data_IF_684083531618
#
_entry.id   IF_684083531618
#
_cell.length_a   1.000
_cell.length_b   1.000
_cell.length_c   1.000
_cell.angle_alpha   90.00
_cell.angle_beta   90.00
_cell.angle_gamma   90.00
#
_symmetry.space_group_name_H-M   'P 1'
#
loop_
_entity.id
_entity.type
_entity.pdbx_description
1 polymer ?
#
# COMPACT_ATOMS: atom_id res chain seq x y z
N UNK A 1 -24.13 9.81 -12.84
CA UNK A 1 -23.82 10.10 -14.23
C UNK A 1 -22.34 11.34 -13.91
N UNK A 2 -21.16 10.81 -13.88
CA UNK A 2 -19.73 11.91 -13.37
C UNK A 2 -18.93 12.08 -14.82
N UNK A 3 -19.49 13.47 -14.83
CA UNK A 3 -18.85 14.39 -16.09
C UNK A 3 -17.64 14.15 -15.67
N UNK A 4 -16.70 13.28 -16.44
CA UNK A 4 -14.77 13.77 -16.32
C UNK A 4 -14.40 14.37 -17.11
N UNK A 5 -14.77 15.86 -17.25
CA UNK A 5 -13.59 16.69 -17.98
C UNK A 5 -12.11 16.64 -17.06
N UNK A 6 -11.50 15.60 -16.80
CA UNK A 6 -10.32 15.61 -16.13
C UNK A 6 -9.05 16.03 -17.18
N UNK A 7 -9.33 15.79 -18.52
CA UNK A 7 -8.12 15.99 -19.28
C UNK A 7 -7.48 17.71 -18.92
N UNK A 8 -8.21 18.41 -18.59
CA UNK A 8 -7.65 19.91 -18.50
C UNK A 8 -7.04 20.26 -17.16
N UNK A 9 -7.03 19.34 -15.87
CA UNK A 9 -6.84 19.88 -14.99
C UNK A 9 -4.94 19.23 -14.10
N UNK A 10 -4.81 18.71 -15.15
CA UNK A 10 -3.22 18.77 -15.35
C UNK A 10 -2.51 18.56 -15.99
N UNK A 11 -1.26 19.34 -15.59
CA UNK A 11 -0.32 19.67 -16.88
C UNK A 11 0.02 18.58 -18.00
N UNK A 12 -0.33 17.91 -18.87
CA UNK A 12 -0.08 17.38 -19.96
C UNK A 12 1.84 17.09 -19.66
N UNK A 13 2.47 17.69 -19.57
CA UNK A 13 3.67 17.94 -19.97
C UNK A 13 4.48 17.05 -18.20
N UNK A 14 3.91 17.58 -17.57
CA UNK A 14 3.88 17.04 -15.59
C UNK A 14 3.04 15.63 -15.76
N UNK A 15 2.49 15.22 -16.48
CA UNK A 15 1.79 13.67 -16.50
C UNK A 15 2.87 13.09 -17.25
N UNK A 16 3.19 13.63 -18.72
CA UNK A 16 4.00 12.82 -19.33
C UNK A 16 5.65 12.71 -18.25
N UNK A 17 6.39 14.22 -17.61
CA UNK A 17 7.33 13.64 -16.62
C UNK A 17 6.61 12.42 -15.68
N UNK A 18 5.94 12.44 -14.94
CA UNK A 18 5.68 11.84 -14.10
C UNK A 18 5.45 10.12 -14.91
N UNK A 19 5.14 10.20 -15.73
CA UNK A 19 5.39 8.67 -16.38
C UNK A 19 6.49 7.59 -16.38
N UNK A 20 7.26 9.04 -17.14
CA UNK A 20 8.82 9.07 -17.56
C UNK A 20 9.46 8.59 -16.11
N UNK A 21 9.03 9.29 -15.43
CA UNK A 21 10.30 9.38 -14.01
C UNK A 21 9.82 7.79 -12.78
N UNK A 22 8.66 7.50 -12.77
CA UNK A 22 8.38 6.60 -12.38
C UNK A 22 8.53 5.32 -13.22
N UNK A 23 8.30 5.28 -14.68
CA UNK A 23 9.13 4.10 -15.93
C UNK A 23 11.23 4.05 -15.34
N UNK A 24 11.54 5.34 -15.27
CA UNK A 24 12.96 5.60 -14.88
C UNK A 24 13.63 4.76 -13.56
N UNK A 25 12.29 5.32 -12.09
CA UNK A 25 12.76 4.85 -11.16
C UNK A 25 12.08 3.43 -10.87
N UNK A 26 11.32 2.66 -11.53
CA UNK A 26 10.99 1.09 -11.69
C UNK A 26 12.43 0.48 -12.70
N UNK A 27 12.89 0.88 -13.51
CA UNK A 27 14.30 0.17 -14.14
C UNK A 27 15.34 0.06 -13.20
N UNK A 28 15.84 1.58 -12.38
CA UNK A 28 16.60 1.49 -11.76
C UNK A 28 16.59 0.65 -10.29
N UNK A 29 15.20 0.10 -9.53
CA UNK A 29 14.89 -0.92 -9.29
C UNK A 29 14.82 -1.96 -9.23
N UNK A 30 15.63 -2.68 -10.56
CA UNK A 30 15.58 -3.69 -11.34
C UNK A 30 16.98 -4.55 -10.39
N UNK A 31 17.15 -5.37 -10.00
CA UNK A 31 18.29 -6.51 -10.38
C UNK A 31 18.39 -7.63 -10.70
N UNK A 32 18.92 -7.80 -11.85
CA UNK A 32 18.69 -9.12 -12.88
C UNK A 32 19.79 -10.29 -11.75
N UNK A 33 19.55 -11.41 -12.58
CA UNK A 33 20.22 -12.39 -12.06
C UNK A 33 21.76 -12.07 -12.10
N UNK A 34 22.54 -12.55 -10.95
CA UNK A 34 24.04 -12.18 -10.89
C UNK A 34 23.84 -11.03 -10.45
N UNK A 35 23.55 -9.94 -10.45
CA UNK A 35 23.54 -8.45 -10.42
C UNK A 35 23.41 -8.21 -8.62
N UNK A 36 24.14 -7.20 -8.10
CA UNK A 36 24.43 -6.70 -6.33
C UNK A 36 24.00 -5.60 -6.85
N UNK A 37 23.42 -4.57 -5.98
CA UNK A 37 22.98 -3.37 -5.46
C UNK A 37 24.38 -2.79 -4.58
N UNK A 38 24.87 -3.39 -3.52
CA UNK A 38 25.85 -3.14 -2.93
C UNK A 38 26.93 -4.07 -2.82
N UNK A 39 28.76 -4.01 -2.84
CA UNK A 39 29.55 -4.97 -2.05
C UNK A 39 28.56 -5.78 -0.68
N UNK A 40 28.30 -4.69 0.42
CA UNK A 40 27.55 -5.89 1.18
C UNK A 40 26.35 -6.57 1.21
N UNK A 41 25.65 -6.56 0.17
CA UNK A 41 24.47 -7.38 0.02
C UNK A 41 24.89 -8.69 -0.97
N UNK A 42 24.38 -9.84 -0.84
CA UNK A 42 24.27 -10.96 -1.89
C UNK A 42 24.37 -10.30 -3.14
N UNK A 43 24.46 -11.07 -4.35
CA UNK A 43 23.68 -11.18 -5.28
C UNK A 43 22.57 -11.51 -5.58
N UNK A 44 21.67 -11.10 -6.89
CA UNK A 44 20.58 -11.97 -7.09
C UNK A 44 20.70 -13.24 -7.72
N UNK A 45 20.89 -14.43 -6.55
CA UNK A 45 20.87 -15.37 -7.28
C UNK A 45 19.39 -16.50 -7.63
N UNK A 46 17.93 -15.28 -7.55
CA UNK A 46 16.87 -16.57 -8.21
C UNK A 46 17.22 -16.20 -9.86
N UNK A 47 16.16 -16.96 -10.81
CA UNK A 47 16.24 -16.64 -11.90
C UNK A 47 15.83 -15.36 -12.31
N UNK A 48 15.10 -14.63 -11.46
CA UNK A 48 14.18 -14.23 -11.77
C UNK A 48 14.66 -12.40 -11.76
N UNK A 49 14.48 -11.10 -12.37
CA UNK A 49 14.58 -9.88 -12.47
C UNK A 49 13.99 -9.54 -11.39
N UNK A 50 14.60 -9.09 -10.44
CA UNK A 50 13.90 -8.70 -8.92
C UNK A 50 13.12 -7.19 -9.05
N UNK A 51 12.24 -6.99 -8.73
CA UNK A 51 11.78 -5.08 -8.50
C UNK A 51 11.87 -5.23 -7.01
N UNK A 52 12.64 -4.32 -6.57
CA UNK A 52 12.67 -3.87 -5.00
C UNK A 52 12.32 -2.41 -4.87
N UNK A 53 12.09 -1.83 -3.35
CA UNK A 53 11.19 -0.95 -3.29
C UNK A 53 12.09 0.72 -3.48
N UNK A 54 13.15 0.45 -3.66
CA UNK A 54 14.62 1.39 -4.58
C UNK A 54 15.21 1.53 -4.89
N UNK A 55 15.87 2.06 -5.90
CA UNK A 55 16.90 2.32 -7.19
C UNK A 55 18.43 2.41 -6.36
N UNK A 56 18.59 2.72 -5.62
CA UNK A 56 20.23 2.90 -4.83
C UNK A 56 20.52 2.16 -4.22
N UNK A 57 21.66 2.05 -3.36
CA UNK A 57 22.40 1.06 -2.46
C UNK A 57 21.56 0.58 -1.00
N UNK A 58 20.53 0.48 -1.40
CA UNK A 58 19.06 -0.22 -0.32
C UNK A 58 18.67 -1.32 -0.47
N UNK A 59 17.37 -1.68 0.02
CA UNK A 59 16.62 -3.03 -0.13
C UNK A 59 17.27 -3.84 -0.67
N UNK A 60 18.07 -4.52 -0.10
CA UNK A 60 18.43 -6.16 -0.32
C UNK A 60 17.77 -6.65 -0.81
N UNK A 61 15.73 -6.78 -0.73
CA UNK A 61 15.12 -7.71 -1.04
C UNK A 61 14.18 -7.32 -1.61
N UNK A 62 12.80 -8.01 -2.29
CA UNK A 62 11.52 -7.37 -2.32
C UNK A 62 10.85 -7.50 -1.71
N UNK A 63 10.09 -6.54 -1.31
CA UNK A 63 9.09 -6.43 -0.40
C UNK A 63 7.80 -6.66 -1.57
N UNK A 64 6.38 -7.14 -0.56
CA UNK A 64 5.65 -7.73 -1.46
C UNK A 64 4.76 -6.60 -1.51
N UNK A 65 4.73 -6.20 -0.87
CA UNK A 65 3.70 -4.55 -0.72
C UNK A 65 4.03 -3.71 -1.92
N UNK A 66 5.68 -3.71 -1.76
CA UNK A 66 6.16 -2.23 -2.24
C UNK A 66 6.16 -2.89 -3.64
N UNK A 67 6.42 -3.88 -4.94
CA UNK A 67 6.33 -4.60 -5.83
C UNK A 67 4.67 -4.54 -6.36
N UNK A 68 3.67 -5.07 -5.53
CA UNK A 68 2.55 -4.66 -5.68
C UNK A 68 2.24 -3.13 -5.96
N UNK A 69 2.42 -2.38 -5.52
CA UNK A 69 2.23 -0.57 -5.39
C UNK A 69 2.88 -0.24 -6.81
N UNK A 70 3.65 -0.92 -7.50
CA UNK A 70 4.46 -0.28 -8.85
C UNK A 70 3.54 -1.03 -9.97
N UNK A 71 2.88 -1.63 -9.89
CA UNK A 71 2.18 -2.59 -11.17
C UNK A 71 1.12 -1.72 -11.81
N UNK A 72 0.08 -0.65 -11.12
CA UNK A 72 -0.37 0.36 -11.39
C UNK A 72 -0.21 1.05 -12.77
N UNK A 73 1.25 1.63 -12.59
CA UNK A 73 2.06 1.99 -13.91
C UNK A 73 1.93 1.95 -15.27
N UNK A 74 1.61 0.27 -14.95
CA UNK A 74 1.95 -0.01 -17.12
C UNK A 74 3.60 -0.62 -17.05
N UNK A 75 4.18 -0.02 -16.21
CA UNK A 75 5.75 -0.57 -16.53
C UNK A 75 6.14 -1.17 -16.12
N UNK A 76 6.02 -2.65 -15.71
CA UNK A 76 6.01 -3.76 -14.98
C UNK A 76 5.54 -4.75 -16.65
N UNK A 77 6.32 -5.91 -16.62
CA UNK A 77 5.80 -6.85 -18.09
C UNK A 77 4.83 -7.84 -17.34
N UNK A 78 3.86 -8.17 -18.01
CA UNK A 78 3.35 -9.74 -17.02
C UNK A 78 4.32 -10.65 -16.76
N UNK A 79 5.54 -10.85 -17.35
CA UNK A 79 6.21 -11.85 -16.82
C UNK A 79 7.23 -11.39 -15.67
N UNK A 80 7.65 -9.99 -15.79
CA UNK A 80 7.47 -10.04 -14.16
C UNK A 80 6.98 -10.13 -13.38
N UNK A 81 5.47 -9.21 -13.55
CA UNK A 81 4.33 -9.90 -13.01
C UNK A 81 4.61 -11.30 -12.01
N UNK A 82 4.60 -12.13 -13.25
CA UNK A 82 4.20 -13.58 -13.08
C UNK A 82 5.34 -13.90 -11.93
N UNK A 83 6.57 -13.89 -12.55
CA UNK A 83 7.94 -14.27 -11.42
C UNK A 83 7.97 -13.61 -9.99
N UNK A 84 7.41 -12.40 -9.88
CA UNK A 84 7.28 -12.14 -8.53
C UNK A 84 6.15 -12.90 -8.00
N UNK A 85 5.21 -12.76 -8.58
CA UNK A 85 4.03 -13.68 -7.91
C UNK A 85 4.48 -15.13 -7.54
N UNK A 86 4.72 -16.10 -8.58
CA UNK A 86 5.55 -17.09 -8.26
C UNK A 86 6.08 -16.97 -6.97
N UNK A 87 7.70 -16.38 -7.10
CA UNK A 87 8.44 -15.68 -5.76
C UNK A 87 7.26 -15.88 -4.74
N UNK A 88 6.86 -15.00 -4.48
CA UNK A 88 5.84 -14.80 -3.36
C UNK A 88 4.90 -16.06 -2.70
N UNK A 89 4.45 -16.65 -3.88
CA UNK A 89 4.06 -17.94 -4.01
C UNK A 89 4.79 -19.06 -3.43
N UNK A 90 5.97 -19.04 -3.95
CA UNK A 90 6.56 -20.16 -3.09
C UNK A 90 7.40 -20.07 -1.45
N UNK A 91 7.57 -19.14 -1.31
CA UNK A 91 7.53 -18.52 -0.67
C UNK A 91 6.67 -18.22 0.82
N UNK A 92 5.23 -18.47 0.70
CA UNK A 92 4.17 -18.37 1.74
C UNK A 92 4.61 -19.87 2.09
N UNK A 93 4.10 -19.58 4.29
CA UNK A 93 4.24 -20.29 4.17
C UNK A 93 3.43 -21.59 4.77
N UNK A 94 3.85 -22.76 5.16
CA UNK A 94 3.53 -24.25 4.83
C UNK A 94 1.88 -24.05 5.58
N UNK A 95 1.63 -25.38 5.69
CA UNK A 95 0.28 -25.28 6.60
C UNK A 95 0.14 -25.81 7.94
N UNK A 96 1.61 -25.36 8.18
CA UNK A 96 1.74 -25.56 9.94
C UNK A 96 2.25 -24.32 10.35
N UNK A 97 2.34 -23.71 11.36
CA UNK A 97 2.84 -22.63 12.17
C UNK A 97 4.33 -22.62 12.42
N UNK A 98 4.93 -22.16 12.06
CA UNK A 98 6.34 -21.93 12.85
C UNK A 98 6.24 -21.17 13.87
N UNK A 99 6.75 -21.73 15.20
CA UNK A 99 7.45 -20.73 15.97
C UNK A 99 9.15 -20.32 16.50
N UNK A 100 9.25 -19.03 16.48
CA UNK A 100 10.25 -18.59 16.48
C UNK A 100 10.80 -17.67 17.64
N UNK A 101 12.30 -18.25 17.78
CA UNK A 101 13.26 -17.64 18.70
C UNK A 101 12.78 -16.65 19.32
N UNK A 102 12.31 -15.38 18.61
CA UNK A 102 12.18 -14.65 19.05
C UNK A 102 10.39 -14.21 20.14
N UNK A 103 10.03 -15.21 19.88
CA UNK A 103 8.54 -15.44 20.27
C UNK A 103 7.37 -15.67 19.55
N UNK A 104 7.63 -14.81 18.59
CA UNK A 104 7.27 -14.56 17.14
C UNK A 104 6.61 -15.68 16.64
N UNK A 105 5.14 -15.54 16.14
CA UNK A 105 4.65 -16.97 15.15
C UNK A 105 4.47 -16.48 13.73
N UNK A 106 5.21 -17.51 13.05
CA UNK A 106 4.29 -17.61 11.63
C UNK A 106 3.35 -17.96 11.39
N UNK A 107 2.56 -18.05 10.85
CA UNK A 107 0.96 -18.72 10.89
C UNK A 107 1.11 -19.32 9.46
N UNK A 108 0.36 -20.75 9.75
CA UNK A 108 -0.55 -21.46 8.49
C UNK A 108 -0.19 -20.22 7.33
N UNK A 109 0.39 -20.32 6.09
CA UNK A 109 -0.41 -19.69 4.50
C UNK A 109 -0.07 -18.69 4.98
N UNK A 110 1.28 -17.82 6.22
CA UNK A 110 1.13 -16.65 6.10
C UNK A 110 2.41 -15.95 4.92
N UNK A 111 1.79 -14.87 3.98
CA UNK A 111 3.17 -13.82 3.42
C UNK A 111 4.21 -12.95 3.81
N UNK A 112 5.20 -13.69 3.33
CA UNK A 112 6.18 -13.19 3.78
C UNK A 112 6.20 -11.34 3.63
N UNK A 113 6.79 -10.65 4.51
CA UNK A 113 7.16 -9.47 4.55
C UNK A 113 8.10 -8.81 3.19
N UNK A 114 8.98 -9.66 2.62
CA UNK A 114 9.90 -9.23 1.93
C UNK A 114 10.53 -10.79 1.24
N UNK A 115 11.28 -10.73 0.69
CA UNK A 115 11.61 -12.02 -0.21
C UNK A 115 13.36 -11.89 -0.11
N UNK A 116 14.63 -11.94 0.35
CA UNK A 116 15.89 -12.21 -0.09
C UNK A 116 16.16 -12.20 -1.54
N UNK A 117 17.31 -11.76 -1.92
CA UNK A 117 17.98 -11.80 -3.04
C UNK A 117 17.84 -13.40 -3.60
N UNK A 118 18.14 -14.74 -2.71
CA UNK A 118 18.60 -16.20 -2.79
C UNK A 118 17.39 -16.22 -2.77
N UNK A 119 15.87 -16.02 -2.47
CA UNK A 119 14.46 -16.71 -2.24
C UNK A 119 14.28 -16.78 -1.18
N UNK A 120 15.01 -16.58 0.14
CA UNK A 120 14.57 -16.77 1.17
C UNK A 120 13.52 -15.95 1.81
N UNK A 121 12.58 -16.41 2.40
CA UNK A 121 11.58 -15.48 3.00
C UNK A 121 11.97 -14.70 4.09
N UNK A 122 11.48 -13.93 4.53
CA UNK A 122 11.26 -13.25 5.68
C UNK A 122 9.97 -12.57 5.98
N UNK A 123 9.41 -12.70 6.91
CA UNK A 123 7.78 -12.39 7.39
C UNK A 123 7.96 -11.20 8.05
N UNK A 124 8.73 -10.97 8.94
CA UNK A 124 8.41 -9.75 9.56
C UNK A 124 9.15 -8.54 9.20
N UNK A 125 9.07 -6.97 9.13
CA UNK A 125 10.15 -6.00 9.02
C UNK A 125 10.80 -6.21 10.19
N UNK A 126 12.33 -4.85 10.06
CA UNK A 126 12.92 -4.76 10.51
C UNK A 126 14.22 -5.79 11.05
N UNK A 127 14.68 -6.48 9.54
CA UNK A 127 15.44 -7.35 9.30
C UNK A 127 15.39 -8.14 8.13
N UNK A 128 16.97 -8.32 7.64
CA UNK A 128 17.56 -9.08 6.29
C UNK A 128 17.68 -10.21 6.52
N UNK A 129 16.93 -11.08 7.49
CA UNK A 129 17.54 -12.73 7.67
C UNK A 129 16.27 -13.47 7.92
N UNK A 130 16.22 -14.20 6.90
CA UNK A 130 15.23 -15.51 7.26
C UNK A 130 15.66 -16.44 8.26
N UNK A 131 16.53 -16.31 9.48
CA UNK A 131 16.74 -17.06 10.52
C UNK A 131 15.53 -17.10 11.46
N UNK A 132 15.53 -17.79 12.66
CA UNK A 132 14.71 -17.83 13.89
C UNK A 132 14.57 -16.59 14.72
N UNK A 133 15.39 -15.35 14.38
CA UNK A 133 15.41 -14.03 15.28
C UNK A 133 14.14 -13.18 14.64
N UNK A 134 13.58 -13.53 13.42
CA UNK A 134 12.36 -12.63 13.17
C UNK A 134 11.28 -11.98 13.68
N UNK A 135 10.41 -11.14 13.79
CA UNK A 135 9.46 -10.62 14.50
C UNK A 135 9.59 -10.38 16.17
N UNK A 136 8.95 -10.16 16.79
CA UNK A 136 8.67 -9.56 18.25
C UNK A 136 8.84 -8.31 18.22
N UNK A 137 8.55 -7.51 19.40
CA UNK A 137 8.23 -6.17 19.49
C UNK A 137 9.94 -5.54 18.49
N UNK A 138 9.74 -4.46 18.18
CA UNK A 138 8.76 -3.22 18.12
C UNK A 138 7.44 -4.02 16.68
N UNK A 139 8.29 -5.17 15.88
CA UNK A 139 7.66 -5.22 14.60
C UNK A 139 6.14 -6.32 14.51
N UNK A 140 5.78 -6.76 15.59
CA UNK A 140 4.77 -7.65 15.78
C UNK A 140 5.37 -8.82 16.26
N UNK A 141 3.99 -9.69 16.72
CA UNK A 141 4.83 -11.35 16.75
C UNK A 141 3.90 -12.50 15.58
N UNK A 142 2.68 -11.58 14.96
CA UNK A 142 2.17 -12.36 13.61
C UNK A 142 2.94 -11.65 12.56
N UNK A 143 2.77 -12.19 11.34
CA UNK A 143 3.23 -11.34 10.14
C UNK A 143 2.22 -10.01 9.63
N UNK A 144 2.51 -9.11 9.01
CA UNK A 144 2.36 -7.85 8.89
C UNK A 144 1.05 -8.35 7.59
N UNK A 145 -0.52 -7.55 8.51
CA UNK A 145 -1.80 -8.21 7.70
C UNK A 145 -1.47 -7.39 6.27
N UNK A 146 -1.38 -6.57 5.85
CA UNK A 146 -1.49 -6.34 4.17
C UNK A 146 -0.25 -7.17 3.25
N UNK A 147 0.52 -7.44 3.67
CA UNK A 147 0.61 -8.53 2.77
C UNK A 147 -0.10 -9.59 1.82
N UNK A 148 -0.91 -10.20 2.80
CA UNK A 148 -2.09 -11.43 2.33
C UNK A 148 -2.70 -10.90 1.07
N UNK A 149 -3.04 -9.28 1.07
CA UNK A 149 -4.04 -8.68 0.54
C UNK A 149 -3.18 -8.19 -0.58
N UNK A 150 -1.93 -7.60 -0.56
CA UNK A 150 -1.19 -7.34 -1.62
C UNK A 150 -0.75 -8.27 -2.54
N UNK A 151 -0.20 -9.55 -2.19
CA UNK A 151 -0.23 -10.98 -2.80
C UNK A 151 -1.49 -11.04 -3.56
N UNK A 152 -2.36 -10.98 -3.70
CA UNK A 152 -4.29 -10.75 -4.19
C UNK A 152 -3.81 -9.44 -5.15
N UNK A 153 -3.59 -8.22 -4.74
CA UNK A 153 -3.30 -7.60 -5.32
C UNK A 153 -1.96 -7.84 -6.90
N UNK A 154 -1.13 -8.08 -6.73
CA UNK A 154 -0.51 -8.68 -7.30
C UNK A 154 -1.23 -9.66 -8.70
N UNK A 155 -1.54 -10.61 -8.28
CA UNK A 155 -2.42 -11.45 -9.07
C UNK A 155 -3.81 -11.02 -10.21
N UNK A 156 -4.28 -9.89 -9.18
CA UNK A 156 -4.89 -8.95 -10.11
C UNK A 156 -4.71 -8.20 -11.00
N UNK A 157 -4.24 -7.62 -10.77
CA UNK A 157 -2.69 -6.80 -12.02
C UNK A 157 -2.27 -7.65 -12.92
N UNK A 158 -1.70 -8.98 -12.55
CA UNK A 158 -1.55 -9.86 -14.08
C UNK A 158 -2.18 -10.67 -14.21
N UNK A 159 -3.81 -10.66 -14.21
CA UNK A 159 -5.14 -11.00 -14.60
C UNK A 159 -5.31 -9.86 -15.53
N UNK A 160 -5.42 -8.63 -15.24
CA UNK A 160 -5.90 -7.53 -15.99
C UNK A 160 -4.68 -7.08 -16.98
N UNK A 161 -3.92 -7.17 -16.86
CA UNK A 161 -2.99 -7.19 -18.13
C UNK A 161 -2.54 -7.94 -19.01
N UNK A 162 -3.29 -9.22 -18.54
CA UNK A 162 -3.07 -10.75 -19.72
C UNK A 162 -4.42 -10.56 -20.46
N UNK A 163 -5.52 -10.37 -19.73
CA UNK A 163 -6.41 -10.73 -20.15
C UNK A 163 -6.67 -12.73 -19.95
N UNK A 164 -5.93 -13.39 -18.86
CA UNK A 164 -6.26 -14.64 -19.07
C UNK A 164 -6.11 -14.84 -17.40
N UNK A 165 -7.02 -15.66 -17.27
CA UNK A 165 -6.91 -16.28 -15.20
C UNK A 165 -6.30 -17.97 -15.90
N UNK A 166 -5.30 -18.26 -17.12
CA UNK A 166 -4.91 -19.60 -16.95
C UNK A 166 -3.79 -19.89 -15.58
N UNK A 167 -3.47 -18.46 -15.08
CA UNK A 167 -2.08 -19.02 -14.65
C UNK A 167 -2.61 -19.24 -12.75
N UNK A 168 -4.04 -18.89 -12.81
CA UNK A 168 -4.75 -19.59 -11.50
C UNK A 168 -4.44 -20.87 -11.08
N UNK A 169 -4.39 -21.37 -12.05
CA UNK A 169 -4.88 -23.36 -11.87
C UNK A 169 -3.20 -23.55 -12.03
N UNK A 170 -2.11 -23.24 -12.15
CA UNK A 170 -0.47 -23.56 -12.10
C UNK A 170 -0.52 -23.35 -10.92
N UNK A 171 0.31 -25.38 -10.16
CA UNK A 171 0.47 -25.40 -9.03
C UNK A 171 2.27 -24.89 -8.80
N UNK A 172 2.34 -24.09 -7.60
CA UNK A 172 3.33 -23.71 -6.67
C UNK A 172 3.35 -24.06 -5.72
N UNK A 173 4.55 -24.99 -5.97
CA UNK A 173 4.71 -25.91 -4.11
C UNK A 173 3.35 -26.62 -3.80
N UNK A 174 2.92 -27.11 -4.79
CA UNK A 174 1.77 -28.09 -4.29
C UNK A 174 0.96 -27.96 -4.09
N UNK A 175 0.25 -26.36 -4.16
CA UNK A 175 -1.13 -26.08 -4.36
C UNK A 175 -1.13 -24.81 -5.56
N UNK A 176 -2.69 -25.06 -6.18
CA UNK A 176 -2.87 -24.09 -6.87
C UNK A 176 -2.57 -22.58 -6.29
N UNK A 177 -2.16 -21.97 -7.68
CA UNK A 177 -2.11 -20.03 -7.30
C UNK A 177 -3.56 -19.45 -6.56
N UNK A 178 -4.76 -20.25 -7.09
CA UNK A 178 -6.18 -19.80 -6.66
C UNK A 178 -6.23 -20.27 -5.15
N UNK A 179 -5.88 -21.36 -4.79
CA UNK A 179 -5.93 -21.74 -3.45
C UNK A 179 -4.72 -21.12 -2.52
N UNK A 180 -3.65 -20.78 -2.92
CA UNK A 180 -2.75 -19.88 -2.12
C UNK A 180 -3.01 -18.47 -2.01
N UNK A 181 -4.05 -17.57 -2.84
CA UNK A 181 -4.25 -16.85 -2.52
C UNK A 181 -5.73 -16.66 -1.54
N UNK A 182 -6.48 -17.70 -1.91
CA UNK A 182 -7.75 -18.17 -0.63
C UNK A 182 -7.06 -18.33 0.61
N UNK A 183 -6.30 -19.21 0.88
CA UNK A 183 -5.56 -19.24 2.17
C UNK A 183 -5.26 -18.17 2.48
N UNK A 184 -3.98 -16.91 1.48
CA UNK A 184 -3.57 -15.81 2.05
C UNK A 184 -4.58 -15.07 2.71
N UNK A 185 -5.86 -14.97 1.83
CA UNK A 185 -6.73 -13.74 2.79
C UNK A 185 -7.31 -14.34 3.65
N UNK A 186 -7.32 -15.24 4.30
CA UNK A 186 -7.71 -16.02 5.39
C UNK A 186 -6.65 -15.76 6.67
N UNK A 187 -5.52 -15.73 6.36
CA UNK A 187 -4.69 -15.96 7.79
C UNK A 187 -5.23 -14.56 8.63
N UNK A 188 -5.05 -13.23 8.20
CA UNK A 188 -5.55 -12.43 9.36
C UNK A 188 -6.54 -12.27 10.02
N UNK A 189 -6.58 -12.12 11.46
CA UNK A 189 -7.82 -11.87 12.19
C UNK A 189 -8.24 -11.16 11.59
N UNK A 190 -9.76 -11.61 11.81
CA UNK A 190 -11.26 -10.57 11.67
C UNK A 190 -11.96 -10.73 12.72
N UNK A 191 -12.51 -9.66 12.97
CA UNK A 191 -14.14 -9.79 13.32
C UNK A 191 -15.26 -10.22 12.51
N UNK A 192 -15.84 -11.75 12.45
CA UNK A 192 -17.59 -12.07 11.73
C UNK A 192 -18.24 -10.93 11.57
N UNK A 193 -18.69 -10.38 12.58
CA UNK A 193 -19.69 -9.23 13.18
C UNK A 193 -19.40 -8.31 11.54
N UNK A 194 -18.27 -7.45 12.08
CA UNK A 194 -18.03 -6.39 11.03
C UNK A 194 -17.16 -6.52 10.25
N UNK A 195 -16.50 -8.02 9.53
CA UNK A 195 -15.47 -8.05 8.85
C UNK A 195 -14.05 -7.19 8.81
N UNK A 196 -13.71 -6.40 10.08
CA UNK A 196 -12.93 -5.70 10.14
C UNK A 196 -11.49 -6.31 10.59
N UNK A 197 -10.70 -6.12 10.19
CA UNK A 197 -9.20 -6.29 10.92
C UNK A 197 -8.61 -6.01 12.01
N UNK A 198 -8.31 -6.64 13.50
CA UNK A 198 -8.57 -6.77 14.70
C UNK A 198 -7.30 -7.58 15.39
N UNK A 199 -6.36 -6.85 15.70
CA UNK A 199 -5.17 -7.23 16.39
C UNK A 199 -5.23 -6.73 18.00
N UNK A 200 -4.65 -7.48 18.99
CA UNK A 200 -4.27 -7.01 20.72
C UNK A 200 -2.97 -7.49 20.91
N UNK A 201 -2.13 -7.10 22.06
CA UNK A 201 -1.41 -6.98 22.42
C UNK A 201 -0.48 -8.25 22.64
N UNK A 202 -1.37 -9.40 22.55
CA UNK A 202 -1.37 -10.69 22.97
C UNK A 202 -0.85 -11.51 21.40
N UNK A 203 -1.72 -10.85 20.18
CA UNK A 203 -1.45 -11.39 18.92
C UNK A 203 -1.17 -10.61 17.58
N UNK A 204 -0.40 -9.60 18.29
CA UNK A 204 -0.05 -8.19 17.37
C UNK A 204 0.66 -8.35 16.28
N UNK A 205 0.13 -7.79 15.05
CA UNK A 205 -0.02 -7.84 13.89
C UNK A 205 0.42 -6.27 13.22
N UNK A 206 1.52 -5.93 12.36
CA UNK A 206 1.08 -4.72 11.65
C UNK A 206 -0.10 -4.89 10.81
N UNK A 207 -0.60 -3.67 10.55
CA UNK A 207 -1.63 -3.73 9.80
C UNK A 207 -1.52 -3.32 8.41
N UNK A 208 -0.57 -1.93 7.96
CA UNK A 208 0.31 -1.98 6.93
C UNK A 208 1.61 -1.20 7.25
N UNK A 209 2.40 -1.89 6.36
CA UNK A 209 3.95 -1.80 6.50
C UNK A 209 4.43 -0.16 6.62
N UNK A 210 3.44 0.61 5.53
CA UNK A 210 3.83 2.22 6.16
C UNK A 210 3.45 2.64 7.56
N UNK A 211 3.25 2.00 8.27
CA UNK A 211 2.94 2.28 9.78
C UNK A 211 3.76 0.79 10.49
N UNK A 212 4.68 0.12 9.90
CA UNK A 212 4.93 -1.08 11.08
C UNK A 212 6.01 -0.54 12.15
N UNK A 213 6.31 0.62 12.13
CA UNK A 213 7.13 1.41 13.44
C UNK A 213 6.36 1.99 14.24
N UNK A 214 4.77 1.41 13.88
CA UNK A 214 3.80 2.07 14.72
C UNK A 214 3.17 1.13 15.72
N UNK A 215 3.20 1.51 16.96
CA UNK A 215 2.57 0.77 17.64
C UNK A 215 0.79 0.94 17.96
N UNK A 216 0.08 -0.16 16.89
CA UNK A 216 -1.53 0.13 16.95
C UNK A 216 -2.05 -1.58 17.64
N UNK A 217 -3.33 -1.36 17.89
CA UNK A 217 -3.98 -2.19 18.94
C UNK A 217 -5.65 -1.77 18.41
N UNK A 218 -6.42 -3.28 18.58
CA UNK A 218 -7.94 -2.40 18.34
C UNK A 218 -8.02 -2.92 17.00
N UNK A 219 -9.25 -2.63 16.24
CA UNK A 219 -9.62 -2.51 15.15
C UNK A 219 -8.74 -1.96 14.31
N UNK A 220 -8.00 -2.15 13.17
CA UNK A 220 -7.24 -1.47 12.21
C UNK A 220 -7.85 -0.93 10.79
N UNK A 221 -7.63 0.45 10.85
CA UNK A 221 -9.06 0.75 9.84
C UNK A 221 -8.06 0.47 8.62
N UNK A 222 -6.84 1.26 8.54
CA UNK A 222 -5.98 1.00 6.81
C UNK A 222 -6.47 -0.36 6.42
N UNK A 223 -5.98 -1.26 7.59
CA UNK A 223 -5.80 -2.92 7.03
C UNK A 223 -6.94 -3.18 6.31
N UNK A 224 -8.32 -2.70 7.07
CA UNK A 224 -10.03 -3.13 7.00
C UNK A 224 -10.16 -2.53 5.34
N UNK A 225 -9.84 -1.69 4.96
CA UNK A 225 -9.61 -1.09 3.69
C UNK A 225 -9.23 -2.01 2.58
N UNK A 226 -8.39 -2.32 3.27
CA UNK A 226 -6.94 -3.60 2.29
C UNK A 226 -8.23 -4.84 2.20
N UNK A 227 -8.37 -5.32 3.28
CA UNK A 227 -9.20 -6.49 3.31
C UNK A 227 -10.86 -6.37 2.25
N UNK A 228 -11.27 -5.15 2.33
CA UNK A 228 -12.51 -5.10 1.94
C UNK A 228 -12.23 -5.23 0.16
N UNK A 229 -11.19 -4.36 -0.52
CA UNK A 229 -10.12 -4.63 -1.76
C UNK A 229 -9.92 -5.74 -2.56
N UNK A 230 -8.97 -6.24 -1.40
CA UNK A 230 -8.87 -7.91 -1.68
C UNK A 230 -9.63 -8.36 -1.73
N UNK A 231 -10.75 -8.19 -1.05
CA UNK A 231 -11.82 -9.54 -1.20
C UNK A 231 -12.58 -9.02 -2.43
N UNK A 232 -12.71 -8.10 -3.05
CA UNK A 232 -13.10 -8.31 -4.10
C UNK A 232 -12.73 -8.30 -5.53
N UNK A 233 -11.01 -8.30 -5.07
CA UNK A 233 -10.25 -8.27 -6.43
C UNK A 233 -10.37 -9.61 -6.52
N UNK A 234 -10.20 -10.49 -5.65
CA UNK A 234 -10.20 -11.95 -5.19
C UNK A 234 -11.41 -12.74 -5.72
N UNK A 235 -12.71 -12.05 -5.69
CA UNK A 235 -13.97 -12.49 -5.71
C UNK A 235 -14.28 -12.31 -7.63
N UNK A 236 -13.19 -11.34 -8.47
CA UNK A 236 -13.30 -11.07 -9.79
C UNK A 236 -12.81 -12.20 -10.08
N UNK A 237 -11.39 -12.88 -9.31
CA UNK A 237 -10.50 -13.54 -9.76
C UNK A 237 -10.99 -14.84 -9.98
N UNK A 238 -11.69 -15.37 -8.92
CA UNK A 238 -13.05 -16.10 -8.84
C UNK A 238 -13.81 -16.27 -9.89
N UNK A 239 -14.34 -15.17 -10.15
CA UNK A 239 -15.42 -15.34 -11.60
C UNK A 239 -14.41 -15.77 -12.43
N UNK A 240 -13.33 -15.40 -12.77
CA UNK A 240 -12.80 -15.35 -14.33
C UNK A 240 -12.37 -17.11 -14.39
N UNK A 241 -12.22 -17.76 -13.30
CA UNK A 241 -11.86 -19.27 -13.77
C UNK A 241 -13.02 -20.00 -13.38
N UNK A 242 -14.54 -19.75 -12.90
CA UNK A 242 -15.17 -20.59 -12.71
C UNK A 242 -16.00 -20.48 -13.64
N UNK A 243 -16.39 -21.90 -13.94
CA UNK A 243 -17.91 -22.80 -14.50
C UNK A 243 -18.40 -22.44 -13.37
N UNK A 244 -19.93 -22.32 -13.70
CA UNK A 244 -21.21 -21.55 -13.01
C UNK A 244 -21.45 -22.54 -11.45
N UNK A 245 -21.77 -22.02 -10.53
CA UNK A 245 -22.16 -21.03 -10.36
C UNK A 245 -21.52 -20.68 -9.17
N UNK A 246 -21.11 -19.31 -9.43
CA UNK A 246 -20.85 -17.54 -8.64
C UNK A 246 -20.49 -17.70 -6.95
N UNK A 247 -20.57 -19.25 -6.58
CA UNK A 247 -20.81 -18.98 -4.50
C UNK A 247 -19.94 -18.51 -3.96
N UNK A 248 -18.24 -18.85 -5.05
CA UNK A 248 -16.99 -18.16 -3.90
C UNK A 248 -17.21 -16.50 -4.19
N UNK A 249 -16.98 -16.26 -5.14
CA UNK A 249 -17.16 -15.06 -5.53
C UNK A 249 -18.12 -13.45 -4.23
N UNK A 250 -19.21 -14.51 -4.39
CA UNK A 250 -20.52 -13.80 -3.47
C UNK A 250 -20.22 -14.28 -2.09
N UNK A 251 -19.59 -15.36 -1.43
CA UNK A 251 -18.85 -15.22 -0.59
C UNK A 251 -17.85 -14.44 -0.11
N UNK A 252 -16.88 -14.43 -1.14
CA UNK A 252 -16.30 -13.29 -0.49
C UNK A 252 -16.61 -11.64 -0.59
N UNK A 253 -17.53 -11.50 -1.27
CA UNK A 253 -18.24 -10.26 -0.87
C UNK A 253 -18.92 -10.03 0.16
N UNK A 254 -19.60 -10.94 0.90
CA UNK A 254 -20.52 -11.08 1.98
C UNK A 254 -19.46 -11.04 2.70
N UNK A 255 -18.38 -11.93 2.91
CA UNK A 255 -17.57 -11.46 4.18
C UNK A 255 -17.10 -9.95 4.44
N UNK A 256 -17.10 -8.83 3.25
CA UNK A 256 -16.68 -7.81 3.73
C UNK A 256 -17.49 -6.67 3.76
N UNK A 257 -18.95 -7.37 3.31
CA UNK A 257 -20.33 -6.11 3.08
C UNK A 257 -20.24 -5.61 4.09
N UNK A 258 -20.05 -6.01 5.48
CA UNK A 258 -20.10 -5.26 6.46
C UNK A 258 -18.94 -3.89 6.59
N UNK A 259 -18.54 -4.17 6.27
CA UNK A 259 -17.09 -2.66 6.56
C UNK A 259 -17.71 -1.56 6.19
N UNK A 260 -18.30 -1.23 5.14
CA UNK A 260 -18.07 -0.03 5.09
C UNK A 260 -19.50 0.72 5.98
N UNK A 261 -20.37 -0.11 6.64
CA UNK A 261 -21.32 -0.06 7.15
C UNK A 261 -20.85 0.55 8.56
N UNK A 262 -19.68 0.10 9.06
CA UNK A 262 -18.94 -0.07 10.14
C UNK A 262 -18.23 1.00 10.46
N UNK A 263 -17.49 1.70 9.28
CA UNK A 263 -16.57 2.45 9.43
C UNK A 263 -16.19 3.66 10.59
N UNK A 264 -17.55 4.16 9.72
CA UNK A 264 -18.16 5.61 10.61
C UNK A 264 -17.92 5.61 12.11
N UNK A 265 -19.13 3.99 12.39
CA UNK A 265 -19.56 4.04 13.80
C UNK A 265 -18.22 3.82 14.93
N UNK A 266 -17.14 3.08 14.08
CA UNK A 266 -16.26 2.38 14.56
C UNK A 266 -14.89 3.49 14.78
N UNK A 267 -14.26 4.33 13.56
CA UNK A 267 -13.68 4.85 13.32
C UNK A 267 -13.61 6.46 13.26
N UNK A 268 -14.81 6.71 13.38
CA UNK A 268 -15.49 8.34 13.50
C UNK A 268 -15.36 8.69 15.10
N UNK A 269 -14.91 9.89 15.31
CA UNK A 269 -15.11 10.87 16.85
C UNK A 269 -15.44 12.00 16.32
N UNK A 270 -16.45 12.80 16.02
CA UNK A 270 -16.11 13.88 15.33
C UNK A 270 -15.76 14.94 16.49
N UNK A 271 -16.44 14.55 17.59
CA UNK A 271 -15.74 15.63 18.73
C UNK A 271 -14.70 15.79 18.87
N UNK A 272 -13.44 14.94 18.44
CA UNK A 272 -12.26 14.84 19.00
C UNK A 272 -11.15 15.29 17.56
N UNK A 273 -11.92 14.57 16.65
CA UNK A 273 -11.44 14.25 15.34
C UNK A 273 -11.80 14.86 14.03
N UNK A 274 -12.75 15.88 14.04
CA UNK A 274 -13.57 16.50 13.13
C UNK A 274 -13.68 15.31 11.87
N UNK A 275 -14.08 15.65 10.69
CA UNK A 275 -14.28 14.45 9.77
C UNK A 275 -13.12 13.25 9.56
N UNK A 276 -12.02 13.32 10.09
CA UNK A 276 -10.98 12.46 10.31
C UNK A 276 -11.70 11.23 10.86
N UNK A 277 -11.40 9.75 10.22
CA UNK A 277 -11.39 8.36 11.00
C UNK A 277 -10.04 8.02 11.64
N UNK A 278 -9.97 7.29 12.59
CA UNK A 278 -9.28 6.81 13.62
C UNK A 278 -7.85 5.71 12.74
N UNK A 279 -6.64 5.90 13.24
CA UNK A 279 -6.04 4.90 12.28
C UNK A 279 -6.40 3.25 12.80
N UNK A 280 -6.76 3.32 14.84
CA UNK A 280 -7.09 2.05 15.43
C UNK A 280 -8.01 2.46 16.75
N UNK A 281 -8.54 1.62 17.22
CA UNK A 281 -9.35 2.00 17.93
C UNK A 281 -9.06 1.16 19.51
N UNK A 282 -7.58 1.18 20.11
CA UNK A 282 -6.67 0.95 20.84
C UNK A 282 -5.49 1.82 20.83
N UNK A 283 -4.56 1.04 21.18
CA UNK A 283 -3.20 2.21 20.74
C UNK A 283 -3.59 2.36 19.76
N UNK A 284 -2.93 3.98 19.04
CA UNK A 284 -3.00 4.78 18.02
C UNK A 284 -4.03 4.98 17.08
N UNK A 285 -5.39 5.52 18.65
CA UNK A 285 -6.16 6.39 18.34
C UNK A 285 -6.30 7.60 17.83
N UNK A 286 -5.17 8.13 16.99
CA UNK A 286 -4.99 9.23 16.42
C UNK A 286 -6.08 9.45 15.04
N UNK A 287 -6.56 10.54 14.50
CA UNK A 287 -6.80 10.45 13.30
C UNK A 287 -5.47 10.03 11.57
N UNK A 288 -6.21 8.95 10.93
CA UNK A 288 -5.39 8.66 10.10
C UNK A 288 -5.46 9.10 8.65
N UNK A 289 -4.69 10.24 8.20
CA UNK A 289 -4.93 10.93 6.97
C UNK A 289 -5.02 10.46 5.96
N UNK A 290 -4.09 9.38 5.56
CA UNK A 290 -3.84 8.64 4.77
C UNK A 290 -5.43 7.49 4.69
N UNK A 291 -5.76 6.87 5.62
CA UNK A 291 -7.02 5.84 5.56
C UNK A 291 -8.30 6.60 5.66
N UNK A 292 -8.43 7.92 5.70
CA UNK A 292 -9.65 8.57 5.44
C UNK A 292 -9.44 8.98 4.00
N UNK A 293 -8.41 9.19 3.40
CA UNK A 293 -7.98 9.54 2.13
C UNK A 293 -8.04 8.40 1.60
N UNK A 294 -8.00 7.28 1.94
CA UNK A 294 -7.83 5.98 0.79
C UNK A 294 -9.53 5.44 0.80
N UNK A 295 -10.38 5.43 2.31
CA UNK A 295 -11.80 5.17 1.97
C UNK A 295 -12.32 6.42 1.08
N UNK A 296 -11.79 7.24 1.07
CA UNK A 296 -12.44 8.34 0.19
C UNK A 296 -12.74 7.96 -1.41
N UNK A 297 -10.97 7.41 -1.32
CA UNK A 297 -10.90 6.91 -3.01
C UNK A 297 -11.29 5.93 -3.51
N UNK A 298 -11.73 4.95 -2.67
CA UNK A 298 -12.11 3.60 -2.31
C UNK A 298 -13.27 4.02 -2.76
N UNK A 299 -14.17 5.04 -2.30
CA UNK A 299 -15.40 5.29 -2.61
C UNK A 299 -16.80 4.44 -1.30
N UNK A 300 -15.64 4.16 -0.20
CA UNK A 300 -16.68 3.42 1.19
C UNK A 300 -16.97 4.61 1.81
N UNK A 301 -16.59 5.71 2.02
CA UNK A 301 -17.14 6.84 2.66
C UNK A 301 -18.31 7.41 1.56
N UNK A 302 -19.68 7.82 2.19
CA UNK A 302 -20.94 7.98 1.56
C UNK A 302 -21.48 9.50 2.02
N UNK A 303 -22.65 10.00 1.49
CA UNK A 303 -23.21 11.01 1.84
C UNK A 303 -22.31 11.83 3.21
N UNK A 304 -22.91 12.30 4.29
CA UNK A 304 -22.47 13.17 5.53
C UNK A 304 -21.22 12.54 5.99
N UNK A 305 -21.06 11.73 5.50
CA UNK A 305 -19.53 11.31 6.28
C UNK A 305 -18.74 11.90 5.40
N UNK A 306 -18.59 10.98 4.35
CA UNK A 306 -17.69 11.77 2.92
C UNK A 306 -17.42 13.32 2.52
N UNK A 307 -18.53 13.83 3.21
CA UNK A 307 -18.24 15.02 2.83
C UNK A 307 -17.98 16.00 4.05
N UNK A 308 -17.90 14.95 5.27
CA UNK A 308 -17.34 15.89 6.69
C UNK A 308 -15.58 15.76 6.56
N UNK A 309 -15.67 14.49 5.84
CA UNK A 309 -13.78 14.30 5.72
C UNK A 309 -13.26 14.83 4.33
N UNK A 310 -13.94 14.97 3.66
CA UNK A 310 -13.72 16.10 2.39
C UNK A 310 -13.15 17.47 2.89
N UNK A 311 -14.31 18.37 3.84
CA UNK A 311 -14.04 19.60 4.39
C UNK A 311 -12.68 19.49 5.68
N UNK A 312 -12.79 18.40 6.22
CA UNK A 312 -11.72 18.58 7.04
C UNK A 312 -9.98 18.31 6.18
N UNK A 313 -9.88 17.32 5.65
CA UNK A 313 -9.00 17.27 4.37
C UNK A 313 -8.78 18.77 4.05
N UNK A 314 -9.90 19.35 3.10
CA UNK A 314 -9.35 20.98 2.97
C UNK A 314 -8.62 21.86 3.96
N UNK A 315 -9.98 21.58 5.03
CA UNK A 315 -9.35 22.59 6.36
C UNK A 315 -7.66 22.40 6.44
N UNK A 316 -7.61 21.24 6.27
CA UNK A 316 -6.36 21.18 6.92
C UNK A 316 -4.74 21.21 5.56
N UNK A 317 -5.69 21.32 4.61
CA UNK A 317 -4.40 21.87 3.44
C UNK A 317 -4.80 23.00 3.93
N UNK A 318 -5.65 23.85 3.66
CA UNK A 318 -5.51 25.33 4.16
C UNK A 318 -4.37 25.52 5.07
N UNK A 319 -4.54 25.01 6.38
CA UNK A 319 -3.87 25.59 8.01
C UNK A 319 -2.62 24.91 7.72
N UNK A 320 -1.98 24.27 6.65
CA UNK A 320 -0.87 23.60 6.11
C UNK A 320 -0.42 22.58 7.17
N UNK A 321 -1.51 21.39 7.56
CA UNK A 321 -1.03 20.51 8.92
C UNK A 321 -0.61 19.49 8.49
N UNK A 322 -1.18 18.66 7.12
CA UNK A 322 -0.88 17.56 6.49
C UNK A 322 -0.03 17.56 5.15
N UNK A 323 0.39 19.03 4.58
CA UNK A 323 0.92 18.65 3.53
C UNK A 323 2.24 19.67 3.44
N UNK A 324 3.46 19.15 2.85
CA UNK A 324 4.99 19.31 2.78
C UNK A 324 5.08 18.96 1.01
N UNK A 325 5.59 19.97 0.03
CA UNK A 325 5.90 19.55 -0.87
C UNK A 325 4.96 18.48 -1.93
N UNK A 326 3.89 18.64 -2.04
CA UNK A 326 3.13 17.37 -2.33
C UNK A 326 3.15 16.02 -1.83
N UNK A 327 4.05 15.87 -0.94
CA UNK A 327 3.69 15.13 0.05
C UNK A 327 2.83 14.80 1.21
N UNK A 328 2.27 13.79 1.74
CA UNK A 328 1.05 13.97 2.49
C UNK A 328 1.73 12.91 4.19
N UNK A 329 1.75 13.94 5.87
CA UNK A 329 2.14 12.91 6.39
C UNK A 329 0.86 11.55 7.13
N UNK A 330 0.94 11.15 8.21
CA UNK A 330 -0.01 10.38 8.37
C UNK A 330 -1.08 10.84 9.55
N UNK A 331 -0.49 11.58 10.20
CA UNK A 331 -1.34 12.16 11.03
C UNK A 331 -0.97 14.08 10.95
N UNK A 332 -2.21 14.38 11.39
CA UNK A 332 -2.23 16.15 11.13
C UNK A 332 -1.12 16.70 12.07
N UNK A 333 -0.31 17.61 11.74
CA UNK A 333 0.93 18.44 13.09
C UNK A 333 -0.21 19.09 14.41
N UNK A 334 -1.58 19.23 14.17
CA UNK A 334 -2.13 19.89 15.47
C UNK A 334 -3.11 18.48 16.28
N UNK A 335 -2.56 17.49 15.67
CA UNK A 335 -3.13 15.93 16.49
C UNK A 335 -1.86 15.33 17.06
N UNK A 336 -0.95 15.82 16.81
CA UNK A 336 0.63 14.90 17.62
C UNK A 336 -0.04 14.54 19.13
N UNK A 337 0.12 13.24 19.08
CA UNK A 337 0.02 12.37 20.48
C UNK A 337 0.69 13.71 21.70
N UNK A 338 1.91 13.99 21.51
CA UNK A 338 2.13 14.81 22.43
C UNK A 338 3.65 15.73 21.79
N UNK A 339 3.73 16.87 22.48
CA UNK A 339 4.79 17.52 21.74
C UNK A 339 5.89 16.51 21.16
N UNK A 340 6.54 15.59 21.59
CA UNK A 340 7.93 15.14 20.87
C UNK A 340 7.10 13.73 20.50
N UNK A 341 6.06 13.70 19.44
CA UNK A 341 5.62 12.66 19.16
C UNK A 341 4.07 13.28 18.70
N UNK A 342 4.26 12.32 17.50
CA UNK A 342 3.04 12.27 16.17
C UNK A 342 2.18 11.26 16.76
N UNK A 343 2.88 10.22 16.62
CA UNK A 343 2.07 8.73 17.42
C UNK A 343 2.06 8.20 18.95
N UNK A 344 1.19 8.06 19.43
CA UNK A 344 1.00 7.26 20.79
C UNK A 344 2.28 6.60 21.54
N UNK A 345 2.69 5.89 20.61
CA UNK A 345 4.10 4.85 20.85
C UNK A 345 4.51 3.74 19.21
N UNK A 346 5.55 4.08 19.31
CA UNK A 346 6.46 4.17 18.41
C UNK A 346 7.86 4.58 18.54
N UNK A 347 8.91 3.61 18.33
CA UNK A 347 10.69 3.51 18.57
C UNK A 347 10.78 4.92 17.45
N UNK A 348 10.84 5.18 16.46
CA UNK A 348 10.79 6.19 15.77
C UNK A 348 10.30 8.00 16.09
N UNK A 349 11.87 8.57 16.41
CA UNK A 349 12.11 10.19 16.13
C UNK A 349 10.49 10.90 15.59
N UNK A 350 10.19 11.75 16.38
CA UNK A 350 9.59 12.74 15.99
C UNK A 350 9.57 12.96 14.81
N UNK A 351 8.78 13.81 13.31
CA UNK A 351 9.07 14.11 12.11
C UNK A 351 9.79 13.63 11.67
N UNK A 352 10.48 12.15 12.09
CA UNK A 352 11.31 11.02 11.39
C UNK A 352 10.00 10.06 10.81
N UNK A 353 10.05 9.51 9.95
CA UNK A 353 9.83 8.31 9.08
C UNK A 353 8.05 8.41 9.07
N UNK A 354 7.77 7.28 9.32
CA UNK A 354 6.54 7.12 10.31
C UNK A 354 5.93 8.19 11.72
N UNK A 355 6.53 8.50 11.86
CA UNK A 355 6.31 9.25 13.19
C UNK A 355 6.42 10.54 12.61
N UNK A 356 5.71 11.09 11.79
CA UNK A 356 5.15 12.66 11.21
C UNK A 356 6.30 13.45 10.07
N UNK A 357 7.37 11.73 9.13
CA UNK A 357 7.17 12.66 8.41
C UNK A 357 6.25 12.53 7.05
N UNK A 358 6.84 13.40 6.16
CA UNK A 358 5.53 13.22 5.08
C UNK A 358 5.67 12.46 3.63
N UNK A 359 5.14 11.73 3.11
CA UNK A 359 5.87 10.71 2.12
C UNK A 359 4.48 11.29 0.71
N UNK A 360 4.97 10.81 -0.73
CA UNK A 360 4.08 11.28 -1.87
C UNK A 360 3.30 10.17 -2.19
N UNK A 361 3.35 8.93 -1.47
CA UNK A 361 2.80 7.51 -1.98
C UNK A 361 0.81 8.06 -1.71
N UNK A 362 0.44 9.00 -0.95
CA UNK A 362 -0.73 9.14 -0.66
C UNK A 362 -1.47 9.87 -1.91
N UNK A 363 -0.51 10.82 -2.23
CA UNK A 363 -0.94 12.24 -2.89
C UNK A 363 -1.61 11.85 -4.26
N UNK A 364 -1.39 10.89 -5.00
CA UNK A 364 -2.44 9.92 -6.32
C UNK A 364 -3.23 10.15 -5.26
N UNK A 365 -4.00 9.56 -4.31
CA UNK A 365 -5.62 9.02 -3.81
C UNK A 365 -6.11 10.30 -2.99
N UNK A 366 -5.22 11.55 -3.12
CA UNK A 366 -5.38 12.81 -2.54
C UNK A 366 -5.76 13.58 -3.74
N UNK A 367 -5.70 13.79 -4.81
CA UNK A 367 -5.31 14.57 -6.15
C UNK A 367 -6.84 14.01 -6.56
N UNK A 368 -6.81 12.14 -6.98
CA UNK A 368 -7.99 11.87 -6.96
C UNK A 368 -9.65 12.21 -6.54
N UNK A 369 -9.50 12.08 -5.20
CA UNK A 369 -10.60 13.07 -4.33
C UNK A 369 -11.06 14.60 -4.42
N UNK A 370 -9.94 15.10 -4.44
CA UNK A 370 -10.55 16.41 -4.46
C UNK A 370 -10.36 16.58 -5.76
N UNK A 371 -9.99 16.31 -7.28
CA UNK A 371 -10.37 16.40 -8.31
C UNK A 371 -11.47 17.03 -9.17
N UNK A 372 -13.11 16.75 -8.42
CA UNK A 372 -14.08 17.11 -8.79
C UNK A 372 -14.62 18.01 -7.96
N UNK A 373 -14.51 18.00 -6.71
CA UNK A 373 -14.88 18.86 -5.55
C UNK A 373 -14.16 20.62 -5.27
N UNK A 374 -12.66 19.79 -5.39
CA UNK A 374 -11.68 21.08 -5.07
C UNK A 374 -10.30 21.09 -6.31
N UNK A 375 -10.38 21.14 -7.52
CA UNK A 375 -9.59 20.76 -8.61
C UNK A 375 -8.41 21.65 -7.98
N UNK A 376 -8.78 23.17 -7.83
CA UNK A 376 -7.64 23.81 -7.22
C UNK A 376 -6.68 23.78 -6.24
N UNK A 377 -7.04 22.61 -5.18
CA UNK A 377 -6.06 21.79 -4.10
C UNK A 377 -5.76 20.58 -5.16
N UNK A 378 -6.12 19.84 -5.90
CA UNK A 378 -5.74 18.78 -6.48
C UNK A 378 -4.76 18.91 -7.48
N UNK A 379 -4.88 20.05 -8.13
CA UNK A 379 -3.74 20.73 -9.04
C UNK A 379 -2.64 21.19 -8.32
N UNK A 380 -2.78 21.74 -7.17
CA UNK A 380 -1.76 22.59 -6.01
C UNK A 380 -0.80 21.06 -6.09
N UNK A 381 -1.53 20.45 -5.60
CA UNK A 381 -0.77 19.29 -4.49
C UNK A 381 -0.11 17.96 -5.63
N UNK A 382 0.17 18.40 -6.88
CA UNK A 382 0.34 17.79 -8.33
C UNK A 382 1.63 18.42 -8.51
N UNK A 383 1.28 19.54 -8.36
CA UNK A 383 2.37 20.78 -9.15
C UNK A 383 3.19 20.77 -8.19
N UNK A 384 3.17 20.85 -6.41
CA UNK A 384 3.96 20.97 -6.08
C UNK A 384 4.83 19.15 -5.79
N UNK A 385 4.67 18.44 -5.67
CA UNK A 385 5.05 17.06 -6.18
C UNK A 385 5.73 16.72 -7.33
N UNK A 386 5.50 17.39 -8.48
CA UNK A 386 6.34 17.47 -9.75
C UNK A 386 7.48 18.46 -9.35
N UNK A 387 7.25 19.49 -8.86
CA UNK A 387 8.09 20.36 -8.50
C UNK A 387 9.36 19.64 -7.75
N UNK A 388 8.77 19.43 -6.71
CA UNK A 388 10.14 18.02 -5.81
C UNK A 388 10.45 17.05 -6.70
N UNK A 389 9.96 16.71 -7.40
CA UNK A 389 11.07 15.38 -8.00
C UNK A 389 11.53 16.16 -9.30
N UNK A 390 11.18 17.01 -9.42
CA UNK A 390 12.00 17.91 -11.18
C UNK A 390 13.36 18.52 -10.39
N UNK A 391 13.17 19.29 -8.60
CA UNK A 391 13.72 19.75 -8.34
C UNK A 391 15.58 18.87 -7.88
N UNK A 392 14.45 17.67 -7.58
CA UNK A 392 15.23 16.72 -7.05
C UNK A 392 15.74 14.85 -7.81
N UNK A 393 15.54 15.49 -9.35
CA UNK A 393 15.13 13.86 -10.18
C UNK A 393 16.79 13.57 -10.50
N UNK A 394 16.45 12.25 -9.52
CA UNK A 394 17.91 11.63 -9.81
C UNK A 394 18.78 11.48 -10.92
N UNK A 395 18.02 11.28 -11.96
CA UNK A 395 18.70 11.48 -13.47
C UNK A 395 19.26 12.55 -13.72
N UNK A 396 19.59 13.61 -13.04
CA UNK A 396 20.39 14.53 -12.95
C UNK A 396 21.96 14.23 -12.25
N UNK A 397 22.17 13.52 -11.20
CA UNK A 397 22.79 13.25 -10.60
C UNK A 397 23.10 12.28 -9.50
N UNK A 398 23.92 11.90 -8.87
CA UNK A 398 24.07 11.23 -7.29
C UNK A 398 23.62 12.23 -6.67
N UNK A 399 23.85 13.23 -6.42
CA UNK A 399 22.91 14.67 -5.26
C UNK A 399 21.70 14.53 -5.05
N UNK A 400 20.72 14.15 -6.38
CA UNK A 400 19.52 14.40 -6.93
C UNK A 400 18.58 12.96 -6.25
N UNK A 401 17.84 13.14 -5.50
CA UNK A 401 17.57 12.00 -4.73
C UNK A 401 15.99 11.14 -4.41
N UNK A 402 15.19 12.66 -5.40
CA UNK A 402 14.03 12.25 -5.68
C UNK A 402 13.64 10.85 -6.38
N UNK A 403 12.36 10.06 -6.34
CA UNK A 403 12.09 9.88 -5.07
C UNK A 403 12.48 9.91 -3.91
N UNK A 404 11.91 10.47 -2.80
CA UNK A 404 12.35 10.43 -1.21
C UNK A 404 11.18 9.12 -0.56
N UNK A 405 11.52 8.04 -0.08
CA UNK A 405 10.78 7.00 0.52
C UNK A 405 9.62 8.49 1.32
N UNK A 406 10.51 9.23 2.43
CA UNK A 406 9.32 9.90 2.92
C UNK A 406 10.67 11.54 2.87
N UNK A 407 10.28 12.53 3.24
CA UNK A 407 10.51 14.01 3.53
C UNK A 407 10.23 14.82 4.56
N UNK A 408 11.06 15.33 5.48
CA UNK A 408 10.87 16.04 6.65
C UNK A 408 11.25 17.38 6.24
N UNK A 409 10.67 18.23 7.08
CA UNK A 409 11.24 20.40 6.88
C UNK A 409 12.48 19.92 6.78
N UNK A 410 13.38 19.11 7.58
CA UNK A 410 15.00 19.18 7.35
C UNK A 410 15.50 18.08 6.21
N UNK A 411 16.75 18.23 5.70
CA UNK A 411 17.64 17.23 4.69
C UNK A 411 17.41 15.59 5.37
N UNK A 412 18.08 16.04 6.57
CA UNK A 412 18.02 14.82 7.25
C UNK A 412 17.29 13.88 8.00
N UNK A 413 15.96 14.51 8.28
CA UNK A 413 14.58 13.91 7.86
C UNK A 413 13.77 13.29 6.26
N UNK A 414 14.72 13.77 5.51
CA UNK A 414 14.53 12.99 4.21
C UNK A 414 14.98 11.18 4.41
N UNK A 415 14.18 10.26 4.09
CA UNK A 415 14.94 8.84 4.10
C UNK A 415 14.76 8.18 2.53
N UNK A 416 15.56 7.05 2.41
CA UNK A 416 15.88 6.14 1.78
C UNK A 416 15.63 6.62 0.07
N UNK A 417 16.41 7.65 -0.64
CA UNK A 417 16.48 8.06 -1.84
C UNK A 417 15.91 7.11 -3.33
N UNK A 418 15.47 7.37 -4.25
CA UNK A 418 15.07 6.87 -5.26
C UNK A 418 14.07 5.76 -4.68
N UNK A 419 12.73 5.89 -4.04
CA UNK A 419 12.00 4.98 -3.43
C UNK A 419 10.54 4.98 -3.86
N UNK A 420 10.27 3.81 -4.32
CA UNK A 420 9.47 3.55 -5.97
C UNK A 420 7.93 3.96 -5.02
N UNK A 421 7.32 3.68 -3.89
CA UNK A 421 6.17 4.00 -3.73
C UNK A 421 5.54 5.48 -3.68
N UNK A 422 6.28 6.36 -3.75
CA UNK A 422 6.07 7.34 -3.98
C UNK A 422 6.51 7.97 -5.10
N UNK A 423 6.57 7.69 -6.65
CA UNK A 423 6.32 7.70 -7.35
C UNK A 423 5.14 6.58 -8.19
N UNK A 424 5.28 5.69 -7.84
CA UNK A 424 4.50 4.85 -8.32
C UNK A 424 2.97 4.44 -8.24
N UNK A 425 2.27 4.71 -6.72
CA UNK A 425 1.60 4.99 -6.54
C UNK A 425 0.80 6.28 -6.99
N UNK A 426 0.45 7.32 -7.14
CA UNK A 426 0.76 8.72 -7.69
C UNK A 426 0.67 8.34 -9.17
N UNK A 427 1.12 7.57 -9.86
CA UNK A 427 1.61 7.47 -11.22
C UNK A 427 0.45 6.72 -11.47
N UNK A 428 0.03 5.51 -10.90
CA UNK A 428 -0.83 4.43 -11.28
C UNK A 428 -2.48 4.92 -10.84
N UNK A 429 -2.40 5.77 -9.30
CA UNK A 429 -4.12 6.27 -9.69
C UNK A 429 -4.05 7.20 -10.68
N UNK A 430 -3.59 8.03 -11.24
CA UNK A 430 -3.97 9.16 -12.16
C UNK A 430 -4.00 8.38 -13.58
N UNK A 431 -3.41 7.29 -13.96
CA UNK A 431 -3.83 6.15 -14.70
C UNK A 431 -4.99 5.86 -14.37
N UNK A 432 -5.33 5.23 -13.71
CA UNK A 432 -6.74 4.72 -13.84
C UNK A 432 -7.50 5.37 -13.53
N UNK A 433 -7.97 6.74 -13.02
CA UNK A 433 -8.96 7.50 -12.91
C UNK A 433 -8.48 8.81 -14.77
N UNK A 434 -7.59 7.96 -15.83
CA UNK A 434 -7.65 8.63 -16.62
C UNK A 434 -7.13 9.86 -17.13
N UNK A 435 -6.27 10.57 -16.25
CA UNK A 435 -5.23 11.54 -16.00
C UNK A 435 -4.06 11.26 -17.63
N UNK A 436 -3.73 10.09 -17.14
CA UNK A 436 -2.96 9.69 -18.25
C UNK A 436 -3.59 8.59 -19.59
N UNK A 437 -2.60 8.78 -20.47
CA UNK A 437 -3.36 8.77 -21.62
C UNK A 437 -3.06 6.82 -21.96
N UNK A 438 -4.30 6.17 -22.12
CA UNK A 438 -4.43 4.80 -21.76
C UNK A 438 -3.41 4.17 -22.93
N UNK A 439 -2.54 3.32 -22.89
CA UNK A 439 -1.94 2.66 -23.64
C UNK A 439 -2.16 1.42 -22.54
N UNK A 440 -2.97 0.16 -23.54
CA UNK A 440 -3.70 -0.83 -23.58
C UNK A 440 -4.20 -0.29 -22.12
N UNK A 441 -6.01 -1.03 -22.14
CA UNK A 441 -6.90 -0.55 -21.51
C UNK A 441 -7.33 -1.51 -20.13
N UNK A 442 -6.28 -1.15 -19.36
CA UNK A 442 -6.91 -1.03 -17.62
C UNK A 442 -8.40 -1.07 -17.59
N UNK A 443 -9.94 -2.33 -17.64
CA UNK A 443 -10.53 -1.68 -16.77
C UNK A 443 -11.01 -0.78 -15.62
N UNK A 444 -11.90 0.48 -15.61
CA UNK A 444 -11.59 0.65 -14.07
C UNK A 444 -11.84 -0.49 -13.08
N UNK A 445 -11.96 -0.37 -11.86
CA UNK A 445 -12.22 -1.16 -10.61
C UNK A 445 -13.42 -0.47 -10.72
N UNK A 446 -15.00 -1.65 -10.87
CA UNK A 446 -15.86 -1.66 -10.98
C UNK A 446 -16.71 -1.50 -9.45
N UNK A 447 -16.75 -0.43 -8.78
CA UNK A 447 -17.12 0.05 -7.90
C UNK A 447 -18.35 -0.39 -7.68
N UNK A 448 -19.40 -1.26 -6.76
CA UNK A 448 -20.38 -1.72 -7.13
C UNK A 448 -21.54 -0.67 -6.83
N UNK A 449 -22.40 -0.17 -7.33
CA UNK A 449 -23.24 0.72 -7.44
C UNK A 449 -23.59 1.01 -6.46
N UNK A 450 -23.60 2.17 -5.56
CA UNK A 450 -24.55 2.85 -4.52
C UNK A 450 -25.60 2.02 -4.23
N UNK A 451 -25.66 1.25 -3.11
CA UNK A 451 -26.82 0.92 -2.94
C UNK A 451 -27.57 2.50 -1.89
N UNK A 452 -28.32 2.62 -3.04
CA UNK A 452 -29.34 4.09 -2.13
C UNK A 452 -29.80 3.57 -0.77
#
# INVERSE_FOLDING_TARGET
MISRHLPSLLSPESLRFLSGFAAASIEAARVRPGESVSPLHPANTTSTTLIRPGGRACYPAVWTQDFAMTLATGHVTPEEMWDHLALVAAAQNGPVARHLASGATIPPHAIPDHVLFDGTPVYFPGTYSGGENQGGEPWGILPPVNNHYEFILIAWHLWRATGSADFLHRSVAGLTLIERLRTAFAVPRTDPETGLVFTDAATRAVGFIYCDSIYMTGYLHFASLLRWRAAHQLAELEDAIAAPPASRAAALRAQVAAIPKNLVRIFGAPDRIGGWMQAATGIGRQPDVWGTIHALHLGLLAGEPARAALREIVLALETGTIACQGAIRHVPTNHDARADSAWERTHTPHNFYQNGAYWHMPSGWLISVLADEHPAWARRIFDDMIAHFRAEDFRQGPECCAPWECIGKTRDACNNPLFLGSVAVPCGVLQDIGFLQKTRSLPPLRLPATMG
#
